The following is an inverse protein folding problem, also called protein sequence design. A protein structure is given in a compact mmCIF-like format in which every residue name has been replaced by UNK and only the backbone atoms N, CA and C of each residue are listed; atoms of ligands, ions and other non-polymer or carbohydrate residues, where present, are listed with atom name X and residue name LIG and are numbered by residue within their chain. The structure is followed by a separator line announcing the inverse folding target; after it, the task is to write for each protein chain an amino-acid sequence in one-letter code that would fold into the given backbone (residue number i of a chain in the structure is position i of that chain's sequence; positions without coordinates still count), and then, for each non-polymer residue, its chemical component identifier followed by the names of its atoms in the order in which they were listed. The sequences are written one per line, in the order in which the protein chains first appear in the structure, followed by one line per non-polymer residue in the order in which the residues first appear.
data_IF_177657083823
#
_entry.id   IF_177657083823
#
_cell.length_a   1.000
_cell.length_b   1.000
_cell.length_c   1.000
_cell.angle_alpha   90.00
_cell.angle_beta   90.00
_cell.angle_gamma   90.00
#
_symmetry.space_group_name_H-M   'P 1'
#
loop_
_entity.id
_entity.type
_entity.pdbx_description
1 polymer ?
#
# COMPACT_ATOMS: atom_id res chain seq x y z
N UNK A 1 14.54 5.45 29.93
CA UNK A 1 13.05 6.00 30.70
C UNK A 1 12.36 5.63 29.72
N UNK A 2 11.01 5.00 29.86
CA UNK A 2 9.95 5.36 28.46
C UNK A 2 9.08 6.64 29.20
N UNK A 3 9.11 7.50 27.70
CA UNK A 3 8.38 8.64 28.15
C UNK A 3 6.86 8.42 27.79
N UNK A 4 6.10 8.82 28.63
CA UNK A 4 4.71 8.83 28.51
C UNK A 4 4.07 9.92 28.52
N UNK A 5 2.86 10.42 26.88
CA UNK A 5 2.07 11.56 26.67
C UNK A 5 1.07 11.54 27.47
N UNK A 6 0.65 12.97 27.30
CA UNK A 6 -0.29 13.23 28.15
C UNK A 6 -1.75 12.68 27.64
N UNK A 7 -2.77 12.23 28.36
CA UNK A 7 -3.92 11.20 28.08
C UNK A 7 -3.65 10.12 27.18
N UNK A 8 -2.35 9.45 27.33
CA UNK A 8 -1.75 8.28 26.71
C UNK A 8 -2.14 7.02 27.50
N UNK A 9 -3.23 6.25 27.27
CA UNK A 9 -3.73 5.18 27.95
C UNK A 9 -3.19 3.92 27.58
N UNK A 10 -2.85 2.79 28.43
CA UNK A 10 -2.21 1.82 27.98
C UNK A 10 -3.01 0.49 28.24
N UNK A 11 -3.21 -0.60 27.56
CA UNK A 11 -4.06 -1.86 27.63
C UNK A 11 -2.99 -3.28 27.82
N UNK A 12 -3.33 -3.87 28.14
CA UNK A 12 -2.27 -5.22 28.18
C UNK A 12 -3.05 -6.06 27.02
N UNK A 13 -2.19 -6.31 25.68
CA UNK A 13 -1.88 -7.34 24.44
C UNK A 13 -2.37 -8.56 24.87
N UNK A 14 -3.88 -9.32 25.09
CA UNK A 14 -4.12 -10.51 24.99
C UNK A 14 -3.75 -11.46 23.84
N UNK A 15 -2.79 -11.78 23.72
CA UNK A 15 -1.80 -12.48 22.98
C UNK A 15 -1.88 -14.07 22.78
N UNK A 16 -3.02 -15.30 21.92
CA UNK A 16 -3.03 -16.29 22.73
C UNK A 16 -1.95 -17.40 22.88
N UNK A 17 -0.68 -16.44 22.23
CA UNK A 17 0.64 -17.36 22.68
C UNK A 17 1.93 -16.18 22.65
N UNK A 18 2.43 -16.19 23.29
CA UNK A 18 4.24 -15.66 23.32
C UNK A 18 5.22 -16.23 23.94
N UNK A 19 6.61 -16.24 23.33
CA UNK A 19 7.46 -17.04 23.89
C UNK A 19 7.86 -16.49 25.24
N UNK A 20 8.31 -17.32 26.05
CA UNK A 20 9.01 -16.66 26.80
C UNK A 20 8.30 -15.85 27.84
N UNK A 21 7.06 -15.56 28.15
CA UNK A 21 6.40 -15.06 28.77
C UNK A 21 6.57 -14.00 28.22
N UNK A 22 7.14 -13.10 27.82
CA UNK A 22 6.99 -11.93 26.82
C UNK A 22 5.74 -11.30 26.91
N UNK A 23 5.34 -10.48 27.33
CA UNK A 23 4.33 -9.62 27.14
C UNK A 23 4.39 -7.92 26.59
N UNK A 24 3.00 -7.49 26.61
CA UNK A 24 3.48 -6.08 25.25
C UNK A 24 2.11 -5.45 25.72
N UNK A 25 2.13 -4.22 25.70
CA UNK A 25 1.37 -2.93 26.57
C UNK A 25 0.73 -2.21 25.21
N UNK A 26 -0.23 -2.16 24.56
CA UNK A 26 -0.99 -1.17 23.29
C UNK A 26 -1.33 0.09 24.14
N UNK A 27 -0.62 1.34 23.76
CA UNK A 27 -1.16 2.82 23.91
C UNK A 27 -2.48 3.24 23.17
N UNK A 28 -3.37 3.99 23.33
CA UNK A 28 -4.44 4.51 22.48
C UNK A 28 -3.66 5.13 21.43
N UNK A 29 -2.33 5.48 21.60
CA UNK A 29 -1.86 6.34 20.45
C UNK A 29 -1.33 6.09 19.25
N UNK A 30 -1.33 4.23 19.52
CA UNK A 30 -0.78 3.23 18.48
C UNK A 30 0.90 2.70 18.90
N UNK A 31 1.13 3.19 20.00
CA UNK A 31 2.56 2.92 20.65
C UNK A 31 2.60 1.39 21.33
N UNK A 32 3.66 0.54 21.18
CA UNK A 32 3.69 -0.42 21.74
C UNK A 32 5.13 -0.75 22.66
N UNK A 33 4.91 -1.01 23.95
CA UNK A 33 5.75 -1.55 24.84
C UNK A 33 5.70 -2.65 24.80
N UNK A 34 7.32 -3.83 25.32
CA UNK A 34 7.38 -4.64 25.54
C UNK A 34 7.86 -5.02 26.69
N UNK A 35 7.60 -5.97 27.75
CA UNK A 35 8.29 -6.42 28.82
C UNK A 35 8.36 -7.70 29.32
N UNK A 36 8.95 -8.37 30.38
CA UNK A 36 9.05 -9.73 30.74
C UNK A 36 8.34 -9.95 31.89
N UNK A 37 9.01 -8.84 33.07
CA UNK A 37 8.73 -8.91 34.63
C UNK A 37 7.65 -7.37 34.96
N UNK A 38 7.69 -6.46 34.45
CA UNK A 38 7.37 -5.24 34.79
C UNK A 38 7.78 -3.91 33.46
N UNK A 39 7.50 -3.38 33.24
CA UNK A 39 7.57 -1.95 32.53
C UNK A 39 8.89 -0.93 33.06
N UNK A 40 8.82 -0.95 34.42
CA UNK A 40 9.76 -0.58 35.16
C UNK A 40 10.83 -1.09 35.34
N UNK A 41 11.34 -1.86 35.30
CA UNK A 41 12.19 -3.12 35.17
C UNK A 41 12.68 -3.30 33.73
N UNK A 42 11.83 -3.73 33.07
CA UNK A 42 12.41 -4.52 31.75
C UNK A 42 11.88 -3.95 30.42
N UNK A 43 10.72 -3.01 30.34
CA UNK A 43 10.26 -2.20 29.62
C UNK A 43 10.92 -2.02 28.65
N UNK A 44 10.77 -1.87 26.87
CA UNK A 44 11.20 -1.58 25.91
C UNK A 44 9.74 -1.05 25.13
N UNK A 45 10.08 0.47 24.45
CA UNK A 45 8.88 0.64 23.10
C UNK A 45 10.11 -0.35 21.74
N UNK A 46 9.11 -0.45 21.38
CA UNK A 46 8.87 -1.32 20.35
C UNK A 46 8.61 -0.47 19.07
N UNK A 47 9.39 -0.07 18.06
CA UNK A 47 9.20 -0.13 17.19
C UNK A 47 9.09 -0.40 15.99
N UNK A 48 7.96 -0.19 15.49
CA UNK A 48 6.73 -0.37 14.53
C UNK A 48 7.03 -0.06 12.89
N UNK A 49 7.76 -0.91 12.02
CA UNK A 49 7.59 -0.56 11.25
C UNK A 49 6.74 -0.42 9.65
N UNK A 50 6.29 0.13 9.24
CA UNK A 50 5.65 0.31 8.31
C UNK A 50 5.44 -0.98 7.06
N UNK A 51 4.44 -1.68 7.04
CA UNK A 51 3.98 -2.47 5.81
C UNK A 51 3.01 -1.75 5.03
N UNK A 52 3.08 -1.73 3.74
CA UNK A 52 2.51 -0.77 2.66
C UNK A 52 1.29 0.66 3.30
N UNK A 53 3.05 1.53 3.96
CA UNK A 53 2.44 2.38 4.77
C UNK A 53 1.51 2.63 6.01
N UNK A 54 1.47 1.51 6.71
CA UNK A 54 1.45 0.88 7.88
C UNK A 54 2.37 0.37 9.12
N UNK A 55 1.79 1.32 10.21
CA UNK A 55 2.90 0.84 10.73
C UNK A 55 2.41 -0.56 11.57
N UNK A 56 3.48 -1.68 11.59
CA UNK A 56 3.03 -3.15 11.99
C UNK A 56 4.03 -3.83 13.16
N UNK A 57 3.44 -4.18 14.29
CA UNK A 57 4.04 -5.12 15.22
C UNK A 57 3.72 -6.32 14.74
N UNK A 58 5.52 -6.69 15.32
CA UNK A 58 5.64 -8.05 15.00
C UNK A 58 6.42 -9.04 16.09
N UNK A 59 5.32 -10.13 16.28
CA UNK A 59 6.10 -10.92 17.60
C UNK A 59 5.82 -12.32 17.18
N UNK A 60 6.74 -13.18 18.65
CA UNK A 60 7.01 -14.58 17.78
C UNK A 60 5.89 -15.52 18.55
N UNK A 61 5.46 -16.53 17.88
CA UNK A 61 4.13 -17.16 18.03
C UNK A 61 4.98 -19.02 18.26
N UNK A 62 5.00 -19.94 19.03
CA UNK A 62 5.06 -21.07 19.17
C UNK A 62 3.98 -21.54 18.16
N UNK A 63 4.78 -22.67 16.75
CA UNK A 63 3.38 -23.05 16.09
C UNK A 63 3.71 -24.87 16.12
N UNK A 64 2.77 -25.86 15.87
CA UNK A 64 3.66 -27.47 15.92
C UNK A 64 3.27 -27.52 14.31
N UNK A 65 4.36 -28.18 13.29
CA UNK A 65 4.11 -28.18 12.40
C UNK A 65 4.37 -29.54 11.67
N UNK A 66 4.09 -30.76 11.18
CA UNK A 66 4.51 -32.32 11.02
C UNK A 66 5.11 -32.63 12.75
N UNK A 67 4.46 -32.45 13.50
CA UNK A 67 4.86 -32.69 14.98
C UNK A 67 6.17 -32.02 15.62
N UNK A 68 6.77 -31.20 14.66
CA UNK A 68 7.79 -30.69 15.32
C UNK A 68 8.00 -29.33 15.51
N UNK A 69 8.42 -28.69 16.66
CA UNK A 69 8.28 -27.46 17.38
C UNK A 69 8.89 -26.66 16.78
N UNK A 70 8.15 -25.31 15.76
CA UNK A 70 8.72 -24.23 15.55
C UNK A 70 8.28 -22.81 15.83
N UNK A 71 8.45 -21.85 15.75
CA UNK A 71 8.40 -20.45 15.33
C UNK A 71 7.76 -19.83 14.26
N UNK A 72 6.88 -19.16 14.31
CA UNK A 72 6.45 -18.01 13.29
C UNK A 72 6.56 -17.09 13.68
N UNK A 73 6.87 -15.89 12.77
CA UNK A 73 6.60 -14.20 13.08
C UNK A 73 4.82 -13.98 12.89
N UNK A 74 4.26 -13.35 13.74
CA UNK A 74 2.84 -12.83 13.84
C UNK A 74 3.03 -11.68 13.10
N UNK A 75 2.19 -11.29 11.71
CA UNK A 75 2.36 -9.53 12.18
C UNK A 75 1.03 -8.85 12.17
N UNK A 76 0.66 -8.26 13.15
CA UNK A 76 -0.29 -7.44 13.25
C UNK A 76 -0.37 -5.67 13.25
N UNK A 77 -1.12 -5.22 12.61
CA UNK A 77 -1.49 -3.30 11.87
C UNK A 77 -1.62 -2.95 12.85
N UNK A 78 -0.87 -2.05 13.06
CA UNK A 78 -0.95 -1.38 15.22
C UNK A 78 -2.56 -0.49 14.81
N UNK A 79 -2.86 0.31 13.70
CA UNK A 79 -4.64 0.82 13.69
C UNK A 79 -5.88 -0.13 13.90
N UNK A 80 -5.63 -1.35 13.45
CA UNK A 80 -6.35 -2.57 13.57
C UNK A 80 -6.40 -2.99 15.25
N UNK A 81 -4.91 -3.00 15.65
CA UNK A 81 -4.80 -3.38 17.49
C UNK A 81 -5.80 -2.41 18.15
N UNK A 82 -5.38 -0.50 17.75
CA UNK A 82 -5.83 0.34 18.81
C UNK A 82 -7.47 -0.38 18.87
N UNK A 83 -7.93 -0.14 17.49
CA UNK A 83 -9.51 -0.50 16.83
C UNK A 83 -10.13 -1.19 17.98
N UNK A 84 -9.68 -2.58 18.27
CA UNK A 84 -9.42 -3.52 18.45
C UNK A 84 -9.80 -3.51 20.02
N UNK A 85 -8.93 -2.68 20.86
CA UNK A 85 -8.74 -2.69 22.08
C UNK A 85 -9.25 -0.83 22.76
N UNK A 86 -9.59 -0.28 22.10
CA UNK A 86 -9.68 1.03 22.68
C UNK A 86 -11.06 1.64 21.27
N UNK A 87 -11.67 0.94 20.69
CA UNK A 87 -12.92 1.97 19.94
C UNK A 87 -14.05 1.09 20.39
N UNK A 88 -15.12 1.13 20.83
CA UNK A 88 -16.40 0.26 21.16
C UNK A 88 -16.40 -0.69 19.70
N UNK A 89 -17.47 -1.66 19.88
CA UNK A 89 -17.64 -2.83 19.39
C UNK A 89 -17.82 -2.46 18.07
N UNK A 90 -17.72 -2.65 16.66
CA UNK A 90 -18.36 -2.58 15.28
C UNK A 90 -19.93 -2.69 15.67
N UNK A 91 -20.45 -2.04 15.10
CA UNK A 91 -22.16 -1.48 14.80
C UNK A 91 -22.68 -3.01 14.42
N UNK A 92 -21.86 -4.02 13.12
CA UNK A 92 -22.65 -5.04 12.81
C UNK A 92 -21.12 -5.74 12.09
N UNK A 93 -21.20 -7.08 11.88
CA UNK A 93 -20.10 -8.06 11.07
C UNK A 93 -20.02 -7.14 9.87
N UNK A 94 -20.50 -6.60 9.00
CA UNK A 94 -19.87 -5.60 7.94
C UNK A 94 -18.69 -4.79 8.36
N UNK A 95 -18.96 -4.25 9.44
CA UNK A 95 -18.02 -2.99 9.99
C UNK A 95 -16.43 -3.54 10.05
N UNK A 96 -15.73 -4.42 9.45
CA UNK A 96 -14.60 -4.83 10.08
C UNK A 96 -13.34 -4.08 8.92
N UNK A 97 -13.67 -2.95 8.59
CA UNK A 97 -12.51 -2.12 7.92
C UNK A 97 -12.15 -1.10 8.77
N UNK A 98 -10.88 -0.55 9.45
CA UNK A 98 -10.52 0.51 10.15
C UNK A 98 -9.93 1.63 9.78
N UNK A 99 -10.69 2.57 9.42
CA UNK A 99 -10.33 3.89 8.39
C UNK A 99 -9.78 4.69 9.10
N UNK A 100 -8.20 5.37 8.95
CA UNK A 100 -7.40 6.81 9.14
C UNK A 100 -8.68 8.07 8.86
N UNK A 101 -9.09 8.69 9.62
CA UNK A 101 -9.93 9.82 9.04
C UNK A 101 -8.81 11.37 9.09
N UNK A 102 -7.85 11.42 9.30
CA UNK A 102 -7.28 12.20 8.64
C UNK A 102 -6.13 11.85 7.53
N UNK A 103 -6.82 10.73 6.55
CA UNK A 103 -5.65 9.90 5.71
C UNK A 103 -4.26 9.53 6.17
N UNK A 104 -3.73 9.66 6.94
CA UNK A 104 -2.42 9.99 7.50
C UNK A 104 -2.98 7.99 8.39
N UNK A 105 -1.65 7.40 7.52
CA UNK A 105 -1.65 5.68 8.03
C UNK A 105 -0.56 5.80 8.75
N UNK A 106 0.14 6.95 9.47
CA UNK A 106 0.53 6.67 10.03
C UNK A 106 0.18 7.26 11.72
N UNK A 107 -0.79 7.73 11.32
CA UNK A 107 -1.50 8.42 13.05
C UNK A 107 -2.75 7.34 13.55
N UNK A 108 -1.87 6.77 14.29
CA UNK A 108 -3.07 5.68 14.79
C UNK A 108 -3.11 6.00 16.09
N UNK A 109 -3.55 7.35 16.64
CA UNK A 109 -4.36 7.97 18.14
C UNK A 109 -6.06 6.95 17.71
N UNK A 110 -6.43 6.84 19.01
CA UNK A 110 -7.75 5.99 18.54
C UNK A 110 -8.87 6.98 18.17
N UNK A 111 -8.60 8.28 18.61
CA UNK A 111 -9.65 9.50 17.89
C UNK A 111 -9.52 9.40 16.51
N UNK A 112 -8.24 9.23 15.46
CA UNK A 112 -8.48 9.34 14.59
C UNK A 112 -9.05 8.08 13.47
N UNK A 113 -9.22 7.16 14.67
CA UNK A 113 -9.59 5.90 13.98
C UNK A 113 -11.42 5.46 14.13
N UNK A 114 -11.71 4.60 13.26
CA UNK A 114 -12.98 4.06 12.91
C UNK A 114 -13.77 2.77 12.22
N UNK A 115 -14.18 2.37 12.71
CA UNK A 115 -14.85 1.08 11.81
C UNK A 115 -15.79 1.65 10.68
N UNK A 116 -15.68 0.64 9.77
CA UNK A 116 -16.06 0.88 8.27
C UNK A 116 -16.67 -0.20 7.59
N UNK A 117 -17.54 -0.40 7.01
CA UNK A 117 -17.46 -1.15 6.04
C UNK A 117 -17.07 -0.84 4.81
N UNK A 118 -17.44 -1.68 3.66
CA UNK A 118 -16.88 -0.98 2.24
C UNK A 118 -17.59 0.00 1.46
N UNK A 119 -18.92 0.03 1.53
CA UNK A 119 -19.22 1.79 1.23
C UNK A 119 -18.53 2.88 1.94
N UNK A 120 -18.33 2.46 3.29
CA UNK A 120 -17.78 4.04 3.83
C UNK A 120 -16.32 3.74 3.04
N UNK A 121 -15.48 2.33 3.19
CA UNK A 121 -14.56 3.15 3.16
C UNK A 121 -14.32 3.63 1.48
N UNK A 122 -14.94 3.14 0.76
CA UNK A 122 -15.07 3.93 -0.41
C UNK A 122 -15.55 5.08 -0.72
N UNK A 123 -16.43 5.80 -0.10
CA UNK A 123 -16.54 7.16 0.05
C UNK A 123 -15.62 7.87 1.09
N UNK A 124 -14.97 7.27 2.12
CA UNK A 124 -13.80 8.09 2.59
C UNK A 124 -12.45 8.32 1.89
N UNK A 125 -12.63 6.96 0.99
CA UNK A 125 -11.18 7.22 -0.14
C UNK A 125 -11.47 8.12 -1.02
N UNK A 126 -12.28 8.03 -1.67
CA UNK A 126 -13.06 9.65 -2.80
C UNK A 126 -13.04 10.85 -2.36
N UNK A 127 -13.16 11.17 -0.86
CA UNK A 127 -12.66 12.29 -0.65
C UNK A 127 -11.17 12.34 0.23
N UNK A 128 -10.08 11.80 -0.44
CA UNK A 128 -9.18 11.72 0.17
C UNK A 128 -8.54 12.67 -1.20
N UNK A 129 -7.74 13.91 -0.56
CA UNK A 129 -6.76 14.68 -1.36
C UNK A 129 -5.95 14.18 -2.03
N UNK A 130 -4.98 13.14 -1.53
CA UNK A 130 -4.39 12.79 -2.15
C UNK A 130 -4.30 11.61 -3.50
N UNK A 131 -5.48 11.30 -2.97
CA UNK A 131 -6.77 10.25 -3.82
C UNK A 131 -7.12 10.86 -5.23
N UNK A 132 -7.89 12.19 -4.95
CA UNK A 132 -8.12 13.45 -5.86
C UNK A 132 -6.85 13.22 -6.61
N UNK A 133 -6.22 14.29 -6.32
CA UNK A 133 -5.57 14.77 -6.86
C UNK A 133 -4.36 13.72 -7.51
N UNK A 134 -3.76 12.63 -7.48
CA UNK A 134 -3.72 11.25 -8.31
C UNK A 134 -4.31 10.79 -9.18
N UNK A 135 -6.07 11.07 -9.30
CA UNK A 135 -6.84 10.78 -9.63
C UNK A 135 -6.89 11.94 -11.15
N UNK A 136 -6.22 13.36 -10.77
CA UNK A 136 -6.69 14.52 -11.60
C UNK A 136 -5.29 14.44 -12.42
N UNK A 137 -4.02 14.22 -11.94
CA UNK A 137 -2.67 14.18 -12.28
C UNK A 137 -2.60 12.58 -13.91
N UNK A 138 -3.45 11.39 -12.79
CA UNK A 138 -3.72 10.55 -14.03
C UNK A 138 -4.40 10.89 -15.34
N UNK A 139 -5.32 11.94 -14.95
CA UNK A 139 -6.31 12.13 -16.46
C UNK A 139 -5.53 13.49 -17.30
N UNK A 140 -4.64 14.31 -16.30
CA UNK A 140 -4.11 15.53 -17.04
C UNK A 140 -2.84 14.89 -18.35
N UNK A 141 -2.42 14.25 -17.50
CA UNK A 141 -0.66 13.58 -17.83
C UNK A 141 -0.59 11.64 -17.82
N UNK A 142 -1.70 11.21 -18.76
CA UNK A 142 -1.67 9.91 -19.05
C UNK A 142 -0.08 9.45 -18.75
N UNK A 143 0.51 10.26 -20.00
CA UNK A 143 2.08 9.82 -20.20
C UNK A 143 3.19 9.77 -18.72
N UNK A 144 2.81 10.50 -17.30
CA UNK A 144 3.22 10.18 -16.75
C UNK A 144 3.17 9.70 -15.97
N UNK A 145 2.40 8.16 -16.20
CA UNK A 145 2.13 6.80 -15.08
C UNK A 145 2.98 5.81 -16.22
N UNK A 146 4.30 5.48 -15.65
CA UNK A 146 4.79 4.49 -16.09
C UNK A 146 4.82 4.09 -17.65
N UNK A 147 4.60 4.97 -18.61
CA UNK A 147 5.15 4.69 -19.85
C UNK A 147 6.57 5.01 -20.39
N UNK A 148 7.40 3.93 -20.61
CA UNK A 148 8.74 4.20 -21.45
C UNK A 148 9.19 5.11 -22.12
N UNK A 149 7.69 5.28 -23.10
CA UNK A 149 7.75 6.20 -24.04
C UNK A 149 6.98 7.88 -23.83
N UNK A 150 7.67 8.71 -23.96
CA UNK A 150 6.46 9.82 -24.44
C UNK A 150 5.68 10.04 -25.34
N UNK A 151 4.51 11.27 -25.21
CA UNK A 151 4.46 10.64 -26.98
C UNK A 151 5.25 11.48 -27.89
N UNK A 152 5.90 12.16 -27.50
CA UNK A 152 6.70 12.63 -28.70
C UNK A 152 7.57 11.91 -29.25
N UNK A 153 7.75 10.40 -28.62
CA UNK A 153 8.83 9.47 -28.93
C UNK A 153 8.02 8.26 -29.64
N UNK A 154 6.73 8.33 -28.97
CA UNK A 154 5.77 7.42 -29.47
C UNK A 154 5.15 7.69 -31.25
N UNK A 155 5.47 9.49 -31.39
CA UNK A 155 5.11 9.63 -32.72
C UNK A 155 5.80 9.59 -33.59
N UNK A 156 7.67 10.07 -32.85
CA UNK A 156 8.72 9.14 -33.63
C UNK A 156 8.61 7.67 -34.34
N UNK A 157 8.41 6.65 -33.06
CA UNK A 157 8.20 5.20 -33.62
C UNK A 157 7.45 4.96 -35.14
N UNK A 158 6.11 5.65 -34.19
CA UNK A 158 4.96 5.58 -35.24
C UNK A 158 5.11 5.88 -36.87
N UNK A 159 5.76 7.19 -37.17
CA UNK A 159 6.09 7.45 -38.34
C UNK A 159 7.60 6.57 -38.88
N UNK A 160 8.54 6.08 -38.41
CA UNK A 160 9.27 5.07 -38.36
C UNK A 160 8.75 3.45 -38.63
N UNK A 161 7.57 3.37 -38.26
CA UNK A 161 6.78 1.96 -38.35
C UNK A 161 5.96 2.30 -39.58
N UNK A 162 5.34 3.29 -40.03
CA UNK A 162 4.38 3.70 -41.27
C UNK A 162 5.23 4.15 -42.07
N UNK A 163 6.51 4.24 -42.16
CA UNK A 163 7.46 4.98 -43.48
C UNK A 163 6.85 3.70 -44.33
N UNK A 164 6.82 4.23 -46.08
CA UNK A 164 6.01 3.25 -47.13
C UNK A 164 8.26 2.79 -47.04
N UNK A 165 8.82 3.58 -47.24
CA UNK A 165 10.60 3.13 -47.77
C UNK A 165 11.08 2.17 -46.26
N UNK A 166 10.33 1.70 -45.24
CA UNK A 166 10.93 1.20 -43.91
C UNK A 166 12.60 0.33 -44.27
N UNK A 167 13.43 0.48 -44.02
CA UNK A 167 14.45 -0.48 -44.22
C UNK A 167 14.69 -0.89 -42.86
N UNK A 168 14.59 -0.65 -41.81
CA UNK A 168 14.73 -0.60 -40.46
C UNK A 168 13.49 -2.47 -39.94
N UNK A 169 14.41 -3.15 -39.26
CA UNK A 169 13.09 -4.14 -38.68
C UNK A 169 13.27 -3.78 -37.30
N UNK A 170 11.20 -4.14 -37.00
CA UNK A 170 10.92 -4.27 -35.96
C UNK A 170 11.89 -4.28 -34.37
N UNK A 171 12.55 -5.37 -34.55
CA UNK A 171 13.62 -5.60 -33.50
C UNK A 171 14.47 -4.13 -33.37
N UNK A 172 15.01 -3.46 -34.11
CA UNK A 172 15.92 -3.18 -34.32
C UNK A 172 15.46 -1.40 -33.15
N UNK A 173 14.19 -1.37 -34.20
CA UNK A 173 13.32 -0.03 -33.45
C UNK A 173 12.88 -0.30 -32.43
N UNK A 174 12.24 -1.51 -31.97
CA UNK A 174 11.62 -1.60 -30.38
C UNK A 174 13.38 -1.05 -29.48
N UNK A 175 14.16 -1.62 -29.65
CA UNK A 175 15.85 -1.62 -29.27
C UNK A 175 15.84 -0.11 -29.25
N UNK A 176 15.81 0.31 -30.28
CA UNK A 176 16.17 2.11 -30.34
C UNK A 176 15.45 2.68 -29.69
N UNK A 177 14.05 2.67 -28.98
CA UNK A 177 12.60 2.92 -28.11
C UNK A 177 13.22 2.37 -27.00
N UNK A 178 13.89 1.94 -26.47
CA UNK A 178 13.91 0.67 -25.14
C UNK A 178 13.19 -0.11 -24.84
N UNK A 179 12.61 -0.44 -25.83
CA UNK A 179 10.94 -1.20 -25.42
C UNK A 179 11.08 -2.58 -26.30
N UNK A 180 10.08 -3.70 -26.02
CA UNK A 180 9.79 -4.59 -26.39
C UNK A 180 9.67 -4.76 -28.06
N UNK A 181 10.00 -5.25 -28.18
CA UNK A 181 9.29 -6.10 -30.01
C UNK A 181 7.38 -6.13 -29.68
N UNK A 182 7.21 -6.63 -28.71
CA UNK A 182 6.06 -6.94 -28.41
C UNK A 182 5.39 -5.56 -27.99
N UNK A 183 5.86 -4.46 -26.69
CA UNK A 183 5.15 -3.05 -27.06
C UNK A 183 5.04 -2.37 -28.23
N UNK A 184 5.97 -2.89 -29.20
CA UNK A 184 5.94 -2.26 -30.53
C UNK A 184 5.00 -2.65 -31.24
N UNK A 185 4.64 -3.89 -31.28
CA UNK A 185 2.99 -4.58 -31.99
C UNK A 185 1.91 -4.05 -31.57
N UNK A 186 2.04 -4.07 -30.01
CA UNK A 186 0.86 -2.87 -29.60
C UNK A 186 0.70 -1.27 -30.41
N UNK A 187 1.64 -0.54 -30.02
CA UNK A 187 1.81 0.65 -30.58
C UNK A 187 1.24 0.74 -32.38
N UNK A 188 1.55 -0.47 -32.43
CA UNK A 188 1.48 -0.62 -34.15
C UNK A 188 0.31 -0.49 -34.48
N UNK A 189 -0.25 -1.63 -33.91
CA UNK A 189 -2.19 -2.31 -33.60
C UNK A 189 -3.00 -0.82 -33.14
N UNK A 190 -2.28 -0.69 -32.11
CA UNK A 190 -3.11 0.66 -31.30
C UNK A 190 -3.79 0.37 -30.00
N UNK A 191 -3.34 -0.95 -30.00
CA UNK A 191 -3.87 -1.38 -28.40
C UNK A 191 -3.49 -0.48 -27.58
N UNK A 192 -2.29 -0.29 -27.80
CA UNK A 192 -1.68 1.35 -26.62
C UNK A 192 -1.22 2.54 -27.49
N UNK A 193 -1.30 3.34 -27.36
CA UNK A 193 -1.18 4.95 -27.78
C UNK A 193 -2.08 5.22 -28.91
N UNK A 194 -3.76 4.59 -28.53
CA UNK A 194 -4.64 4.68 -29.71
C UNK A 194 -4.81 6.05 -29.93
N UNK A 195 -5.00 6.90 -29.14
CA UNK A 195 -5.09 8.43 -29.54
C UNK A 195 -3.63 9.33 -30.29
N UNK A 196 -3.02 8.85 -30.33
CA UNK A 196 -1.97 9.12 -31.07
C UNK A 196 -1.84 8.92 -32.43
N UNK A 197 -1.84 9.65 -33.36
CA UNK A 197 -1.59 9.57 -34.98
C UNK A 197 -0.99 10.31 -36.04
N UNK A 198 -0.52 9.42 -36.77
CA UNK A 198 0.52 10.06 -37.72
C UNK A 198 -0.45 9.91 -39.57
N UNK A 199 0.11 10.64 -40.05
CA UNK A 199 0.32 10.62 -41.24
C UNK A 199 -0.22 9.63 -42.30
N UNK A 200 0.80 8.66 -41.93
CA UNK A 200 0.44 7.59 -42.76
C UNK A 200 0.24 6.32 -42.37
N UNK A 201 -0.42 6.24 -41.12
CA UNK A 201 -1.01 5.21 -40.00
C UNK A 201 -2.05 4.98 -40.34
N UNK A 202 -2.17 3.09 -41.20
CA UNK A 202 -4.00 3.00 -41.31
C UNK A 202 -5.45 3.48 -40.66
N UNK A 203 -6.44 3.43 -41.18
CA UNK A 203 -7.61 4.14 -40.95
C UNK A 203 -7.93 2.56 -39.96
N UNK A 204 -8.22 2.58 -38.72
CA UNK A 204 -9.14 1.46 -38.21
C UNK A 204 -9.91 1.70 -38.17
N UNK A 205 -10.92 0.44 -38.53
CA UNK A 205 -12.26 0.32 -38.62
C UNK A 205 -12.63 0.05 -37.14
#
# INVERSE_FOLDING_TARGET
MIKYYQGEDWKELKLDYTIQRKRYLLSNYGRVISYFKSVEEDGRLIKCYPIDGYPSFRYKEPTIKNGEKGVKTVTKYIHKLVAEYYLTAPPSEEYHFVLHLDYDKVNNQVRNLKWANKEQVEKHLAKNPHYIEAKRLRKEKPDRYNTKLSETEVIRLKKKIFDPNRKTRYKILAKQFGISEMQLYRIKTGENWSNVHVTNEPKRD
#
